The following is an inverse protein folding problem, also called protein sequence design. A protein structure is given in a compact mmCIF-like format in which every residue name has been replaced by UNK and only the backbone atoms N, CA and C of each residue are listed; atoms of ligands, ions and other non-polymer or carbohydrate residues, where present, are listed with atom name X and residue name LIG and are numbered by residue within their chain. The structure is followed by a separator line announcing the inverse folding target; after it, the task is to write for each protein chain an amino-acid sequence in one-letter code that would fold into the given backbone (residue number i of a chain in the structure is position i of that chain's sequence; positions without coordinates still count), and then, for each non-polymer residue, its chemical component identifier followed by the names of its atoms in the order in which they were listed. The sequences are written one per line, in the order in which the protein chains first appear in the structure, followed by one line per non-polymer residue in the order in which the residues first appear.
data_IF_768411232968
#
_entry.id   IF_768411232968
#
_cell.length_a   1.000
_cell.length_b   1.000
_cell.length_c   1.000
_cell.angle_alpha   90.00
_cell.angle_beta   90.00
_cell.angle_gamma   90.00
#
_symmetry.space_group_name_H-M   'P 1'
#
loop_
_entity.id
_entity.type
_entity.pdbx_description
1 polymer ?
#
# COMPACT_ATOMS: atom_id res chain seq x y z
N UNK A 1 1.38 3.26 -10.09
CA UNK A 1 0.51 3.87 -9.44
C UNK A 1 -0.25 5.24 -9.84
N UNK A 2 0.43 5.99 -10.68
CA UNK A 2 -0.42 7.29 -11.03
C UNK A 2 -1.10 6.37 -12.44
N UNK A 3 -0.17 5.84 -13.14
CA UNK A 3 -1.19 5.08 -14.38
C UNK A 3 -2.71 4.11 -13.88
N UNK A 4 -2.24 3.65 -12.19
CA UNK A 4 -4.02 2.88 -11.75
C UNK A 4 -4.67 4.16 -11.61
N UNK A 5 -4.36 5.31 -10.83
CA UNK A 5 -5.66 6.28 -10.27
C UNK A 5 -5.82 6.97 -11.71
N UNK A 6 -5.22 6.88 -12.99
CA UNK A 6 -5.79 7.45 -14.15
C UNK A 6 -6.67 6.45 -15.03
N UNK A 7 -7.12 5.32 -14.06
CA UNK A 7 -8.07 4.60 -14.77
C UNK A 7 -9.66 4.88 -14.23
N UNK A 8 -9.80 5.74 -13.39
CA UNK A 8 -10.71 6.16 -12.24
C UNK A 8 -11.56 5.21 -11.78
N UNK A 9 -10.83 4.20 -11.34
CA UNK A 9 -11.28 3.15 -10.76
C UNK A 9 -12.29 3.00 -9.43
N UNK A 10 -14.06 2.62 -9.46
CA UNK A 10 -14.43 2.80 -8.44
C UNK A 10 -13.94 1.50 -7.40
N UNK A 11 -14.18 2.54 -6.07
CA UNK A 11 -14.10 1.77 -4.53
C UNK A 11 -14.67 0.76 -4.11
N UNK A 12 -13.99 -0.59 -4.50
CA UNK A 12 -14.84 -1.19 -3.61
C UNK A 12 -14.20 -2.66 -3.58
N UNK A 13 -14.34 -3.50 -2.35
CA UNK A 13 -13.99 -4.61 -1.76
C UNK A 13 -14.45 -5.70 -2.50
N UNK A 14 -13.65 -6.31 -3.07
CA UNK A 14 -14.23 -7.88 -4.05
C UNK A 14 -13.33 -9.00 -3.83
N UNK A 15 -13.74 -10.16 -3.41
CA UNK A 15 -12.89 -11.19 -4.30
C UNK A 15 -12.91 -11.54 -5.75
N UNK A 16 -11.44 -11.85 -6.15
CA UNK A 16 -11.20 -12.37 -7.49
C UNK A 16 -10.54 -13.73 -7.25
N UNK A 17 -11.03 -14.24 -8.39
CA UNK A 17 -10.32 -16.04 -8.39
C UNK A 17 -9.24 -14.91 -9.35
N UNK A 18 -7.93 -15.24 -8.58
CA UNK A 18 -6.57 -15.20 -9.35
C UNK A 18 -5.79 -13.71 -8.51
N UNK A 19 -6.73 -12.99 -8.13
CA UNK A 19 -6.41 -12.61 -7.30
C UNK A 19 -6.55 -10.85 -7.72
N UNK A 20 -6.18 -10.59 -9.10
CA UNK A 20 -6.28 -9.04 -9.31
C UNK A 20 -7.75 -8.57 -10.30
N UNK A 21 -8.15 -7.60 -9.36
CA UNK A 21 -9.42 -7.01 -10.15
C UNK A 21 -9.41 -6.88 -12.37
N UNK A 22 -10.35 -6.82 -12.46
CA UNK A 22 -10.20 -6.95 -13.96
C UNK A 22 -11.41 -5.97 -14.30
N UNK A 23 -12.22 -5.64 -13.53
CA UNK A 23 -13.49 -4.86 -13.74
C UNK A 23 -13.86 -3.83 -13.83
N UNK A 24 -13.06 -2.73 -13.46
CA UNK A 24 -12.37 -1.47 -13.12
C UNK A 24 -13.23 -1.32 -11.49
N UNK A 25 -13.13 -1.79 -10.28
CA UNK A 25 -13.23 -1.72 -9.07
C UNK A 25 -11.85 -2.03 -8.45
N UNK A 26 -11.73 -1.68 -7.41
CA UNK A 26 -10.02 -2.07 -6.70
C UNK A 26 -10.66 -1.11 -5.16
N UNK A 27 -9.35 -0.89 -4.64
CA UNK A 27 -9.09 -0.57 -3.29
C UNK A 27 -7.67 0.00 -3.03
N UNK A 28 -7.60 0.47 -1.93
CA UNK A 28 -5.69 0.85 -1.46
C UNK A 28 -5.15 -0.13 -1.82
N UNK A 29 -4.62 -0.97 -1.41
CA UNK A 29 -3.68 -2.28 -1.96
C UNK A 29 -3.84 -2.13 -3.17
N UNK A 30 -4.50 -1.99 -4.36
CA UNK A 30 -4.06 -2.26 -5.81
C UNK A 30 -3.40 -1.14 -6.33
N UNK A 31 -3.04 0.20 -5.27
CA UNK A 31 -2.50 0.94 -5.92
C UNK A 31 -0.59 0.19 -5.59
N UNK A 32 -0.54 -0.39 -4.47
CA UNK A 32 0.64 -1.02 -3.81
C UNK A 32 1.01 -1.73 -5.28
N UNK A 33 -0.05 -3.13 -5.53
CA UNK A 33 0.54 -4.13 -5.95
C UNK A 33 0.95 -4.08 -7.41
N UNK A 34 -0.30 -2.94 -8.22
CA UNK A 34 0.20 -2.42 -9.22
C UNK A 34 1.42 -1.26 -9.60
N UNK A 35 1.71 -1.04 -8.52
CA UNK A 35 3.61 0.12 -8.59
C UNK A 35 4.55 -0.66 -8.54
N UNK A 36 4.56 -1.53 -7.12
CA UNK A 36 5.41 -3.15 -7.37
C UNK A 36 5.51 -3.73 -9.15
N UNK A 37 4.49 -4.05 -9.52
CA UNK A 37 4.20 -5.00 -10.94
C UNK A 37 5.16 -4.17 -11.61
N UNK A 38 4.65 -2.98 -11.76
CA UNK A 38 5.76 -2.06 -12.80
C UNK A 38 6.98 -1.88 -12.25
N UNK A 39 7.12 -2.21 -11.60
CA UNK A 39 9.04 -1.84 -10.86
C UNK A 39 9.21 -3.25 -10.96
N UNK A 40 8.80 -4.47 -11.45
CA UNK A 40 9.41 -5.88 -12.01
C UNK A 40 8.99 -6.60 -10.66
N UNK A 41 8.42 -6.56 -9.97
CA UNK A 41 7.72 -7.33 -8.60
C UNK A 41 6.46 -8.16 -8.85
N UNK A 42 6.72 -9.36 -8.32
CA UNK A 42 5.60 -9.63 -7.91
C UNK A 42 5.00 -9.86 -6.63
N UNK A 43 4.27 -9.07 -5.87
CA UNK A 43 3.94 -8.96 -4.62
C UNK A 43 3.21 -9.68 -4.33
N UNK A 44 2.26 -10.74 -5.03
CA UNK A 44 1.44 -11.65 -4.66
C UNK A 44 2.12 -12.44 -4.53
N UNK A 45 3.33 -12.75 -5.31
CA UNK A 45 3.72 -14.51 -5.15
C UNK A 45 4.57 -14.17 -3.74
N UNK A 46 5.14 -13.08 -3.68
CA UNK A 46 6.20 -12.57 -2.28
C UNK A 46 5.32 -12.57 -1.24
N UNK A 47 4.55 -12.38 -0.70
CA UNK A 47 3.70 -11.77 0.37
C UNK A 47 3.21 -13.73 0.54
N UNK A 48 2.78 -14.30 -0.41
CA UNK A 48 2.69 -15.56 -0.34
C UNK A 48 3.41 -16.79 0.17
N UNK A 49 4.67 -16.57 -0.40
CA UNK A 49 6.11 -16.96 -0.05
C UNK A 49 6.66 -16.58 1.48
N UNK A 50 6.02 -15.57 1.97
CA UNK A 50 6.86 -15.17 3.45
C UNK A 50 5.65 -15.63 3.95
N UNK A 51 4.13 -15.94 3.82
CA UNK A 51 3.21 -16.16 4.79
C UNK A 51 3.07 -17.93 5.08
N UNK A 52 3.78 -18.53 3.88
CA UNK A 52 4.15 -20.06 3.82
C UNK A 52 5.01 -19.97 4.80
N UNK A 53 6.26 -19.28 4.32
CA UNK A 53 7.97 -19.54 5.22
C UNK A 53 7.51 -19.30 7.13
N UNK A 54 6.75 -18.09 7.49
CA UNK A 54 6.50 -17.82 8.79
C UNK A 54 5.54 -17.37 9.52
N UNK A 55 4.01 -18.38 9.07
CA UNK A 55 3.26 -17.96 9.21
C UNK A 55 3.00 -17.51 10.85
N UNK A 56 3.45 -17.41 11.73
CA UNK A 56 3.51 -16.96 13.03
C UNK A 56 3.48 -15.85 12.83
N UNK A 57 3.76 -14.80 11.93
CA UNK A 57 4.21 -13.38 11.59
C UNK A 57 2.35 -13.43 11.23
N UNK A 58 1.92 -13.60 10.56
CA UNK A 58 0.55 -13.45 10.23
C UNK A 58 -0.90 -14.41 11.04
N UNK A 59 -0.89 -13.85 12.58
CA UNK A 59 -1.56 -14.65 13.29
C UNK A 59 -3.04 -13.80 13.11
N UNK A 60 -3.53 -12.88 12.44
CA UNK A 60 -4.43 -12.66 11.59
C UNK A 60 -4.96 -13.90 10.49
N UNK A 61 -4.29 -14.84 10.12
CA UNK A 61 -4.49 -15.16 8.87
C UNK A 61 -4.70 -16.78 9.44
N UNK A 62 -5.63 -17.45 9.41
CA UNK A 62 -6.21 -18.80 9.56
C UNK A 62 -6.56 -19.42 8.99
N UNK A 63 -6.10 -19.17 7.76
CA UNK A 63 -6.42 -19.84 6.23
C UNK A 63 -5.32 -18.83 5.18
N UNK A 64 -4.51 -19.37 5.20
CA UNK A 64 -4.29 -18.34 3.43
C UNK A 64 -4.99 -18.68 2.36
N UNK A 65 -4.52 -17.30 1.86
CA UNK A 65 -5.44 -17.37 0.21
C UNK A 65 -4.64 -16.40 -0.49
N UNK A 66 -3.70 -16.66 -1.41
CA UNK A 66 -2.90 -15.83 -2.30
C UNK A 66 -3.42 -14.87 -3.01
N UNK A 67 -5.22 -15.17 -3.44
CA UNK A 67 -6.23 -14.65 -4.18
C UNK A 67 -6.17 -13.01 -3.29
N UNK A 68 -5.87 -12.78 -1.85
CA UNK A 68 -6.74 -11.98 -1.31
C UNK A 68 -5.45 -11.50 -0.12
N UNK A 69 -4.86 -12.41 0.39
CA UNK A 69 -4.14 -11.91 1.24
C UNK A 69 -2.88 -10.55 0.78
N UNK A 70 -2.61 -10.93 0.17
CA UNK A 70 -1.58 -9.49 -0.82
C UNK A 70 -2.13 -8.07 -0.62
N UNK A 71 -3.46 -8.28 -0.60
CA UNK A 71 -4.68 -7.21 -0.87
C UNK A 71 -5.24 -6.44 0.52
N UNK A 72 -4.32 -7.25 1.40
CA UNK A 72 -5.07 -6.76 2.72
C UNK A 72 -4.22 -5.83 3.36
N UNK A 73 -4.24 -4.53 4.11
CA UNK A 73 -3.85 -3.67 4.46
C UNK A 73 -2.90 -4.50 5.75
N UNK A 74 -3.27 -5.09 6.70
CA UNK A 74 -2.43 -5.74 7.92
C UNK A 74 -1.50 -6.80 7.48
N UNK A 75 -1.61 -7.63 6.24
CA UNK A 75 -0.86 -8.65 5.93
C UNK A 75 0.34 -7.63 4.83
N UNK A 76 -0.08 -6.96 4.26
CA UNK A 76 1.60 -5.89 3.97
C UNK A 76 2.17 -5.14 4.87
N UNK A 77 1.30 -4.72 5.78
CA UNK A 77 1.28 -3.96 7.04
C UNK A 77 2.91 -4.93 7.79
N UNK A 78 2.23 -5.89 7.88
CA UNK A 78 3.50 -7.15 8.45
C UNK A 78 4.85 -7.51 7.21
N UNK A 79 4.09 -8.02 6.26
CA UNK A 79 5.06 -8.05 5.12
C UNK A 79 6.22 -6.76 5.10
N UNK A 80 5.55 -5.46 4.80
CA UNK A 80 7.00 -4.62 4.63
C UNK A 80 7.66 -4.19 5.57
N UNK A 81 7.50 -4.63 7.05
CA UNK A 81 7.69 -4.76 8.68
C UNK A 81 9.05 -5.55 8.43
N UNK A 82 8.75 -6.49 7.61
CA UNK A 82 9.66 -7.56 7.27
C UNK A 82 11.12 -7.47 6.91
N UNK A 83 10.40 -7.62 5.57
CA UNK A 83 11.09 -6.88 4.21
C UNK A 83 11.52 -5.62 3.40
N UNK A 84 11.19 -4.87 4.42
CA UNK A 84 11.25 -3.30 3.79
C UNK A 84 12.56 -2.70 4.61
N UNK A 85 12.99 -1.77 4.11
CA UNK A 85 13.16 -0.77 5.36
C UNK A 85 12.41 0.19 5.66
N UNK A 86 12.10 -0.10 7.24
CA UNK A 86 11.51 0.86 8.00
C UNK A 86 11.47 2.36 8.46
N UNK A 87 11.05 3.24 8.59
CA UNK A 87 11.85 4.77 8.44
C UNK A 87 10.57 5.22 9.42
N UNK A 88 11.18 6.30 9.76
CA UNK A 88 10.19 7.18 10.92
C UNK A 88 8.85 7.41 10.20
N UNK A 89 8.02 7.62 10.94
CA UNK A 89 7.06 8.24 10.91
C UNK A 89 6.19 9.78 11.25
N UNK A 90 7.60 10.31 11.93
CA UNK A 90 7.58 11.29 11.82
C UNK A 90 7.75 12.84 10.75
N UNK A 91 6.88 13.14 10.88
CA UNK A 91 6.45 14.56 9.38
C UNK A 91 7.59 15.94 9.37
N UNK A 92 8.13 15.80 10.53
CA UNK A 92 8.99 17.07 10.80
C UNK A 92 9.87 17.14 10.01
N UNK A 93 10.36 15.89 9.46
CA UNK A 93 12.15 15.81 8.91
C UNK A 93 11.47 15.39 7.27
N UNK A 94 10.64 15.96 6.37
CA UNK A 94 10.55 15.81 5.09
C UNK A 94 11.43 15.19 3.77
N UNK A 95 12.63 15.34 4.32
CA UNK A 95 13.44 14.13 3.53
C UNK A 95 14.10 12.67 3.74
N UNK A 96 13.24 12.50 4.92
CA UNK A 96 13.08 11.38 5.04
C UNK A 96 11.87 10.45 4.23
N UNK A 97 11.62 11.02 3.77
CA UNK A 97 9.93 10.62 3.05
C UNK A 97 10.55 10.72 1.57
N UNK A 98 10.69 9.86 0.48
CA UNK A 98 10.82 9.63 -0.79
C UNK A 98 10.02 9.51 -1.86
N UNK A 99 9.50 9.38 -3.24
CA UNK A 99 9.08 8.84 -3.59
C UNK A 99 8.77 7.00 -3.92
N UNK A 100 8.13 6.64 -4.15
CA UNK A 100 7.39 5.11 -3.80
C UNK A 100 7.73 4.86 -2.28
N UNK A 101 8.14 5.97 -1.42
CA UNK A 101 7.67 5.38 -0.08
C UNK A 101 6.38 4.62 0.40
N UNK A 102 6.18 3.74 1.09
CA UNK A 102 5.09 2.99 1.03
C UNK A 102 4.54 3.55 2.72
N UNK A 103 3.45 3.67 2.43
CA UNK A 103 2.63 4.40 4.08
C UNK A 103 1.19 3.62 4.18
N UNK A 104 1.64 3.45 5.94
CA UNK A 104 0.09 2.80 6.57
C UNK A 104 -0.49 3.45 7.36
N UNK A 105 -1.56 3.57 7.28
CA UNK A 105 -2.47 4.68 8.27
C UNK A 105 -3.46 3.54 9.20
N UNK A 106 -3.52 4.83 10.27
CA UNK A 106 -4.51 4.32 11.65
C UNK A 106 -3.93 2.68 12.13
N UNK A 107 -4.94 2.28 12.26
CA UNK A 107 -4.82 0.63 12.46
C UNK A 107 -5.06 -0.15 11.82
N UNK A 108 -3.75 0.08 10.75
CA UNK A 108 -3.57 -0.81 9.60
C UNK A 108 -5.03 -0.64 8.75
N UNK A 109 -5.90 0.28 8.41
CA UNK A 109 -6.79 0.25 7.83
C UNK A 109 -6.76 1.27 6.39
N UNK A 110 -5.35 1.26 6.00
CA UNK A 110 -5.13 2.53 4.62
C UNK A 110 -4.14 2.57 4.50
N UNK A 111 -3.48 2.06 3.11
CA UNK A 111 -2.16 2.31 2.61
C UNK A 111 -2.06 3.09 1.46
N UNK A 112 -0.94 3.61 0.92
CA UNK A 112 -0.41 4.44 0.19
C UNK A 112 0.91 4.30 -0.61
N UNK A 113 1.09 4.90 -1.28
CA UNK A 113 2.32 5.85 -2.03
C UNK A 113 2.84 7.46 -1.85
N UNK A 114 3.78 7.40 -1.46
CA UNK A 114 4.73 8.63 -1.75
C UNK A 114 4.60 9.01 -3.02
N UNK A 115 4.29 9.95 -3.30
CA UNK A 115 4.84 10.77 -4.86
C UNK A 115 5.91 11.97 -4.56
N UNK A 116 6.37 12.16 -5.79
CA UNK A 116 7.19 13.28 -6.46
C UNK A 116 7.03 14.56 -6.13
N UNK A 117 5.71 14.65 -6.02
CA UNK A 117 4.99 16.19 -5.65
C UNK A 117 5.25 15.89 -4.11
N UNK A 118 5.83 17.46 -4.01
CA UNK A 118 5.44 17.56 -2.12
C UNK A 118 4.42 18.93 -2.37
N UNK A 119 4.25 19.45 -0.43
CA UNK A 119 3.62 20.88 -0.36
C UNK A 119 4.40 21.23 0.29
N UNK A 120 4.39 22.66 0.53
CA UNK A 120 5.22 23.85 0.96
C UNK A 120 5.95 23.12 2.32
N UNK A 121 5.47 22.49 2.87
CA UNK A 121 6.36 21.78 3.84
C UNK A 121 7.53 20.86 3.59
N UNK A 122 7.50 20.53 2.47
CA UNK A 122 8.21 18.86 1.85
C UNK A 122 7.58 18.38 1.84
N UNK A 123 6.56 17.88 2.68
CA UNK A 123 6.03 16.57 2.62
C UNK A 123 5.34 15.71 1.15
N UNK A 124 5.44 14.58 1.33
CA UNK A 124 5.21 14.07 -0.38
C UNK A 124 3.83 14.17 -0.38
N UNK A 125 3.15 14.23 -1.70
CA UNK A 125 1.30 14.00 -1.85
C UNK A 125 1.47 12.36 -1.83
N UNK A 126 0.40 11.96 -1.41
CA UNK A 126 -0.20 10.38 -1.20
C UNK A 126 -0.85 10.12 -2.76
N UNK A 127 -0.60 9.41 -3.28
CA UNK A 127 -1.08 8.43 -4.12
C UNK A 127 -1.92 7.06 -3.44
N UNK A 128 -2.81 7.37 -3.61
CA UNK A 128 -3.88 5.85 -2.58
C UNK A 128 -5.46 6.09 -3.64
N UNK A 129 -6.17 4.71 -3.53
CA UNK A 129 -7.44 4.91 -3.39
C UNK A 129 -8.16 4.33 -2.18
N UNK A 130 -9.50 5.44 -2.09
CA UNK A 130 -10.13 5.15 -0.27
C UNK A 130 -10.55 6.20 0.40
N UNK A 131 -11.21 5.85 1.08
CA UNK A 131 -12.17 7.40 1.80
C UNK A 131 -11.59 8.14 2.15
N UNK A 132 -12.29 9.47 2.57
CA UNK A 132 -13.65 9.28 2.40
C UNK A 132 -14.48 9.16 1.69
N UNK A 133 -13.61 10.07 0.21
CA UNK A 133 -14.71 10.22 -1.03
C UNK A 133 -14.22 8.79 -2.42
N UNK A 134 -14.35 7.43 -1.98
CA UNK A 134 -13.99 6.52 -2.75
C UNK A 134 -13.45 6.62 -4.48
N UNK A 135 -12.35 8.04 -4.39
CA UNK A 135 -11.42 8.06 -5.06
C UNK A 135 -9.94 7.53 -5.07
N UNK A 136 -9.84 7.03 -6.50
CA UNK A 136 -8.19 7.17 -7.04
C UNK A 136 -7.62 8.61 -6.90
N UNK A 137 -6.93 9.15 -6.18
CA UNK A 137 -6.12 10.46 -6.42
C UNK A 137 -4.94 10.62 -5.68
N UNK A 138 -4.02 11.89 -6.47
CA UNK A 138 -3.20 12.31 -5.86
C UNK A 138 -2.77 13.26 -5.11
N UNK A 139 -2.78 13.60 -4.05
CA UNK A 139 -3.15 14.62 -3.33
C UNK A 139 -2.31 14.73 -1.48
N UNK A 140 -2.83 16.10 -1.22
CA UNK A 140 -1.62 16.06 0.35
C UNK A 140 -2.51 15.79 1.30
N UNK A 141 -2.78 14.30 1.35
CA UNK A 141 -3.41 13.84 2.68
C UNK A 141 -2.71 12.84 4.04
N UNK A 142 -0.77 13.09 3.68
CA UNK A 142 -0.54 12.17 4.74
C UNK A 142 -0.12 13.21 5.94
N UNK A 143 -0.48 14.39 5.97
CA UNK A 143 -0.28 15.26 7.47
C UNK A 143 -2.19 14.85 7.91
N UNK A 144 -2.83 14.68 7.31
CA UNK A 144 -4.63 14.55 7.28
C UNK A 144 -4.54 13.00 8.29
N UNK A 145 -3.80 12.16 8.11
CA UNK A 145 -3.94 10.91 8.54
C UNK A 145 -2.92 10.77 9.53
N UNK A 146 -3.36 9.71 10.64
CA UNK A 146 -2.06 9.16 11.51
C UNK A 146 -1.33 7.89 10.60
N UNK A 147 0.16 8.72 10.50
CA UNK A 147 0.82 7.32 10.25
C UNK A 147 1.03 6.61 11.36
N UNK A 148 1.40 5.46 10.63
CA UNK A 148 1.33 4.15 11.62
C UNK A 148 2.26 3.13 11.10
N UNK A 149 2.93 3.15 9.64
CA UNK A 149 4.01 2.71 8.82
C UNK A 149 4.59 3.40 7.91
N UNK A 150 5.58 3.55 7.58
CA UNK A 150 6.70 3.67 6.55
C UNK A 150 7.60 3.34 6.57
N UNK A 151 8.16 2.20 5.26
CA UNK A 151 8.41 1.51 4.64
C UNK A 151 9.11 1.91 2.93
N UNK A 152 10.19 1.88 2.80
CA UNK A 152 10.91 2.00 1.79
C UNK A 152 11.46 0.21 0.88
N UNK A 153 10.64 0.21 -0.31
CA UNK A 153 11.44 -1.26 -0.84
C UNK A 153 12.48 -1.23 -1.55
N UNK A 154 13.46 -1.94 -1.51
CA UNK A 154 14.55 -1.54 -2.00
C UNK A 154 14.81 -2.81 -3.26
N UNK A 155 14.10 -4.07 -2.97
CA UNK A 155 14.18 -5.36 -4.03
C UNK A 155 14.56 -6.51 -3.16
#
# INVERSE_FOLDING_TARGET
ARAYIATDPHYQSKYYAGGYPDDGLGVCTDVIWQALQAAGYDLKALVDADIAACPEAYPHITTPDPNIDFRRVNTLDTFFRRHAQVLTCDLSDGQQWQPGDIVVFGDRVHIGLCSDRRNRQGIPFLIHHGNPIDEAVERNDIPRMTVTGHFRWLG
#
